data_IF_305587289247
#
_entry.id   IF_305587289247
#
_cell.length_a   1.000
_cell.length_b   1.000
_cell.length_c   1.000
_cell.angle_alpha   90.00
_cell.angle_beta   90.00
_cell.angle_gamma   90.00
#
_symmetry.space_group_name_H-M   'P 1'
#
loop_
_entity.id
_entity.type
_entity.pdbx_description
1 polymer ?
#
# COMPACT_ATOMS: atom_id res chain seq x y z
N UNK A 1 -25.77 22.26 35.24
CA UNK A 1 -25.49 20.91 33.89
C UNK A 1 -24.10 20.84 33.24
N UNK A 2 -23.34 21.69 33.20
CA UNK A 2 -21.99 21.75 32.42
C UNK A 2 -21.32 20.35 33.24
N UNK A 3 -21.11 20.19 34.44
CA UNK A 3 -20.30 19.05 34.89
C UNK A 3 -20.53 17.87 33.66
N UNK A 4 -21.71 17.33 33.42
CA UNK A 4 -22.61 15.59 33.12
C UNK A 4 -21.82 15.96 32.05
N UNK A 5 -22.19 17.17 31.02
CA UNK A 5 -21.87 17.30 29.65
C UNK A 5 -20.10 16.73 29.53
N UNK A 6 -19.35 18.06 29.98
CA UNK A 6 -17.78 17.19 30.11
C UNK A 6 -17.46 16.41 30.34
N UNK A 7 -18.12 15.58 31.12
CA UNK A 7 -18.39 14.05 31.32
C UNK A 7 -17.98 12.96 30.06
N UNK A 8 -19.57 13.31 29.59
CA UNK A 8 -19.95 12.58 28.72
C UNK A 8 -19.23 12.64 28.02
N UNK A 9 -18.43 14.05 27.42
CA UNK A 9 -17.71 14.31 26.13
C UNK A 9 -16.04 13.95 26.23
N UNK A 10 -15.55 13.57 27.41
CA UNK A 10 -14.68 12.58 28.02
C UNK A 10 -14.43 11.42 27.76
N UNK A 11 -15.84 10.34 28.13
CA UNK A 11 -16.02 9.20 28.05
C UNK A 11 -16.43 8.63 27.06
N UNK A 12 -16.64 9.50 25.85
CA UNK A 12 -16.33 9.59 24.23
C UNK A 12 -15.56 9.67 23.49
N UNK A 13 -14.42 10.55 24.16
CA UNK A 13 -13.37 10.34 23.46
C UNK A 13 -12.28 9.35 24.20
N UNK A 14 -12.67 8.93 25.21
CA UNK A 14 -11.82 7.54 25.60
C UNK A 14 -12.45 6.09 24.91
N UNK A 15 -13.27 6.21 24.72
CA UNK A 15 -14.04 4.96 23.89
C UNK A 15 -13.65 5.56 22.34
N UNK A 16 -13.73 6.35 21.64
CA UNK A 16 -13.10 6.56 20.34
C UNK A 16 -11.38 6.14 20.10
N UNK A 17 -11.18 6.68 21.44
CA UNK A 17 -9.13 5.89 21.33
C UNK A 17 -9.09 4.21 21.14
N UNK A 18 -9.69 3.91 22.36
CA UNK A 18 -9.92 2.49 22.24
C UNK A 18 -10.18 1.62 20.96
N UNK A 19 -11.31 2.30 20.29
CA UNK A 19 -11.87 1.84 18.85
C UNK A 19 -10.84 1.83 17.87
N UNK A 20 -9.96 2.56 18.10
CA UNK A 20 -9.23 2.96 17.14
C UNK A 20 -7.71 2.25 17.25
N UNK A 21 -7.54 2.17 18.18
CA UNK A 21 -6.10 1.25 18.13
C UNK A 21 -6.53 -0.23 17.71
N UNK A 22 -8.11 -0.95 18.05
CA UNK A 22 -8.48 -1.92 17.96
C UNK A 22 -8.90 -2.06 16.09
N UNK A 23 -9.13 -1.08 15.58
CA UNK A 23 -9.85 -0.58 14.04
C UNK A 23 -8.01 -0.65 13.51
N UNK A 24 -6.89 -0.10 14.05
CA UNK A 24 -5.72 -0.13 13.44
C UNK A 24 -5.03 -1.43 13.48
N UNK A 25 -5.28 -2.48 14.49
CA UNK A 25 -4.82 -3.71 14.70
C UNK A 25 -5.30 -4.61 13.97
N UNK A 26 -6.67 -4.54 13.14
CA UNK A 26 -7.00 -5.29 12.70
C UNK A 26 -6.72 -5.24 11.46
N UNK A 27 -6.63 -3.56 10.99
CA UNK A 27 -6.28 -3.23 9.61
C UNK A 27 -4.52 -4.07 9.01
N UNK A 28 -3.69 -3.94 10.48
CA UNK A 28 -1.89 -4.28 10.59
C UNK A 28 -2.26 -5.74 10.05
N UNK A 29 -3.15 -6.54 11.01
CA UNK A 29 -2.97 -8.35 10.20
C UNK A 29 -3.71 -8.15 8.74
N UNK A 30 -4.85 -7.20 8.54
CA UNK A 30 -5.61 -7.72 7.40
C UNK A 30 -4.91 -7.06 6.14
N UNK A 31 -3.52 -6.07 6.30
CA UNK A 31 -2.80 -5.49 5.26
C UNK A 31 -1.73 -6.91 5.06
N UNK A 32 -1.10 -7.59 6.19
CA UNK A 32 -0.06 -8.41 6.29
C UNK A 32 -0.28 -9.96 5.27
N UNK A 33 -2.04 -10.21 5.91
CA UNK A 33 -2.83 -11.22 5.12
C UNK A 33 -2.74 -11.03 3.29
N UNK A 34 -3.06 -10.02 2.99
CA UNK A 34 -2.99 -9.43 1.87
C UNK A 34 -1.96 -9.42 1.28
N UNK A 35 -0.89 -9.18 1.71
CA UNK A 35 0.71 -9.46 1.23
C UNK A 35 0.86 -11.01 0.96
N UNK A 36 0.41 -11.73 2.36
CA UNK A 36 1.14 -12.97 2.15
C UNK A 36 0.09 -13.62 1.44
N UNK A 37 -0.94 -13.59 0.92
CA UNK A 37 -1.64 -14.06 -0.24
C UNK A 37 -1.57 -13.83 -1.95
N UNK A 38 -0.88 -12.30 -2.07
CA UNK A 38 -0.50 -11.71 -3.37
C UNK A 38 0.75 -12.91 -3.66
N UNK A 39 1.81 -12.50 -2.34
CA UNK A 39 3.04 -13.78 -2.29
C UNK A 39 3.10 -14.96 -2.86
N UNK A 40 1.95 -15.73 -2.50
CA UNK A 40 2.13 -16.54 -2.80
C UNK A 40 1.13 -17.04 -3.94
N UNK A 41 0.74 -16.50 -4.65
CA UNK A 41 -0.43 -16.64 -5.82
C UNK A 41 0.87 -16.07 -7.00
N UNK A 42 1.82 -15.26 -6.64
CA UNK A 42 2.69 -14.93 -7.10
C UNK A 42 3.66 -16.34 -7.52
N UNK A 43 4.24 -16.63 -6.37
CA UNK A 43 4.79 -18.03 -6.07
C UNK A 43 4.26 -19.10 -6.94
N UNK A 44 2.84 -19.42 -6.94
CA UNK A 44 2.25 -20.43 -7.58
C UNK A 44 2.29 -20.36 -9.34
N UNK A 45 2.35 -19.12 -9.59
CA UNK A 45 1.93 -18.56 -10.72
C UNK A 45 3.42 -18.85 -11.97
N UNK A 46 4.47 -19.18 -10.87
CA UNK A 46 6.00 -19.42 -11.56
C UNK A 46 6.46 -17.92 -11.59
N UNK A 47 5.74 -16.69 -11.32
CA UNK A 47 6.63 -15.35 -11.14
C UNK A 47 7.59 -15.23 -9.95
N UNK A 48 8.83 -15.73 -10.15
CA UNK A 48 9.83 -15.75 -10.07
C UNK A 48 9.75 -13.83 -9.86
N UNK A 49 10.05 -12.98 -8.87
CA UNK A 49 9.87 -11.60 -8.62
C UNK A 49 11.07 -11.35 -8.67
N UNK A 50 11.96 -12.30 -8.82
CA UNK A 50 13.76 -11.70 -8.99
C UNK A 50 13.85 -11.67 -11.02
N UNK A 51 14.29 -10.79 -11.06
CA UNK A 51 14.92 -10.12 -12.22
C UNK A 51 16.15 -10.66 -12.53
N UNK A 52 16.06 -10.92 -13.49
CA UNK A 52 17.35 -11.43 -14.49
C UNK A 52 18.16 -10.67 -14.86
N UNK A 53 19.94 -10.90 -15.10
CA UNK A 53 20.20 -10.08 -16.15
C UNK A 53 19.66 -10.50 -17.81
N UNK A 54 19.66 -9.36 -18.14
CA UNK A 54 19.15 -9.92 -19.97
C UNK A 54 17.29 -9.96 -20.20
N UNK A 55 16.91 -9.46 -18.57
CA UNK A 55 15.37 -9.58 -18.99
C UNK A 55 14.93 -8.18 -19.91
N UNK A 56 14.29 -8.17 -20.59
CA UNK A 56 12.71 -6.71 -21.32
C UNK A 56 12.14 -6.61 -20.18
N UNK A 57 11.95 -5.45 -20.00
CA UNK A 57 11.41 -4.89 -18.42
C UNK A 57 11.26 -3.30 -19.07
N UNK A 58 9.57 -2.88 -18.59
CA UNK A 58 8.91 -1.39 -18.51
C UNK A 58 9.43 -0.82 -17.54
N UNK A 59 9.65 0.75 -17.45
CA UNK A 59 10.18 1.57 -16.51
C UNK A 59 9.07 2.68 -16.51
N UNK A 60 8.45 2.83 -15.23
CA UNK A 60 7.36 3.94 -15.31
C UNK A 60 8.30 5.45 -15.67
N UNK A 61 7.43 6.32 -16.30
CA UNK A 61 7.60 7.32 -16.68
C UNK A 61 7.48 8.75 -15.65
N UNK A 62 8.53 8.62 -14.81
CA UNK A 62 8.27 9.76 -13.69
C UNK A 62 7.98 11.14 -14.25
N UNK A 63 8.13 11.57 -15.39
CA UNK A 63 8.30 13.17 -15.77
C UNK A 63 6.93 13.32 -15.48
N UNK A 64 5.56 11.98 -15.76
CA UNK A 64 4.44 12.97 -16.33
C UNK A 64 3.50 12.57 -14.80
N UNK A 65 4.26 12.16 -13.86
CA UNK A 65 3.98 12.25 -12.17
C UNK A 65 3.08 13.55 -11.96
N UNK A 66 3.26 14.27 -12.71
CA UNK A 66 3.40 16.08 -11.92
C UNK A 66 2.32 17.03 -12.99
N UNK A 67 1.83 16.53 -13.34
CA UNK A 67 0.70 17.16 -14.09
C UNK A 67 -0.62 17.42 -13.68
N UNK A 68 -0.99 18.89 -12.97
CA UNK A 68 -2.41 18.66 -12.13
C UNK A 68 -3.10 18.18 -13.04
N UNK A 69 -4.15 16.75 -13.12
CA UNK A 69 -5.29 16.84 -13.36
C UNK A 69 -5.25 15.05 -14.13
N UNK A 70 -6.08 14.37 -12.56
CA UNK A 70 -6.89 13.21 -13.38
C UNK A 70 -6.09 11.95 -12.67
N UNK A 71 -6.44 10.52 -12.40
CA UNK A 71 -5.37 9.33 -12.57
C UNK A 71 -5.49 9.38 -14.11
N UNK A 72 -4.28 9.88 -14.22
CA UNK A 72 -3.90 9.17 -16.07
C UNK A 72 -3.27 7.41 -15.94
N UNK A 73 -3.32 6.66 -16.76
CA UNK A 73 -2.55 5.67 -16.74
C UNK A 73 -1.43 6.17 -16.80
N UNK A 74 -0.71 4.78 -16.10
CA UNK A 74 1.41 4.79 -15.82
C UNK A 74 1.68 4.71 -17.46
N UNK A 75 2.18 5.73 -17.74
CA UNK A 75 2.88 5.69 -18.98
C UNK A 75 4.39 5.26 -18.71
N UNK A 76 4.86 4.16 -19.52
CA UNK A 76 5.84 3.65 -18.85
C UNK A 76 6.41 3.28 -20.67
N UNK A 77 7.76 3.62 -20.32
CA UNK A 77 9.21 3.53 -21.12
C UNK A 77 9.88 2.09 -21.25
N UNK A 78 10.24 2.18 -22.79
CA UNK A 78 10.88 0.35 -22.85
C UNK A 78 10.68 -0.16 -24.26
N UNK A 79 10.93 -1.19 -24.50
CA UNK A 79 11.31 -2.12 -23.46
C UNK A 79 13.20 -2.03 -23.53
N UNK A 80 13.25 -2.31 -22.01
CA UNK A 80 14.78 -2.01 -21.73
C UNK A 80 15.61 -3.20 -21.22
N UNK A 81 16.45 -3.64 -21.16
CA UNK A 81 17.41 -4.64 -21.05
C UNK A 81 18.10 -4.54 -19.33
N UNK A 82 17.64 -5.26 -18.88
CA UNK A 82 18.44 -5.29 -17.57
C UNK A 82 20.00 -5.40 -17.39
N UNK A 83 20.88 -5.10 -17.21
CA UNK A 83 22.16 -5.24 -17.65
C UNK A 83 22.70 -5.93 -16.27
N UNK A 84 22.77 -5.12 -14.93
CA UNK A 84 23.20 -5.75 -13.69
C UNK A 84 22.10 -5.48 -12.36
N UNK A 85 22.38 -5.96 -11.36
CA UNK A 85 21.34 -6.62 -10.53
C UNK A 85 22.29 -6.47 -9.05
N UNK A 86 22.42 -5.71 -8.55
CA UNK A 86 23.17 -5.68 -7.32
C UNK A 86 22.38 -6.72 -6.06
#
# INVERSE_FOLDING_TARGET
HEKVEAKVEKEVLSDGLIQHKKCMESVQINKQKSQDKVRKRKMERGHDDSFVVGDKVLVQNKRQECQKGGKMDKDMLGPFSIVNID
#
